data_IF_519242648034
#
_entry.id   IF_519242648034
#
_cell.length_a   1.000
_cell.length_b   1.000
_cell.length_c   1.000
_cell.angle_alpha   90.00
_cell.angle_beta   90.00
_cell.angle_gamma   90.00
#
_symmetry.space_group_name_H-M   'P 1'
#
loop_
_entity.id
_entity.type
_entity.pdbx_description
1 polymer ?
#
# COMPACT_ATOMS: atom_id res chain seq x y z
N UNK A 1 57.36 -2.45 -19.23
CA UNK A 1 55.83 -2.74 -19.49
C UNK A 1 55.01 -3.28 -18.59
N UNK A 2 54.72 -2.26 -17.93
CA UNK A 2 53.84 -3.05 -17.14
C UNK A 2 52.04 -3.21 -17.40
N UNK A 3 51.89 -4.00 -18.33
CA UNK A 3 50.62 -3.90 -18.27
C UNK A 3 49.40 -3.82 -17.19
N UNK A 4 48.68 -2.79 -17.20
CA UNK A 4 47.09 -2.64 -16.22
C UNK A 4 46.50 -3.48 -16.61
N UNK A 5 46.04 -5.05 -16.04
CA UNK A 5 44.94 -5.41 -16.28
C UNK A 5 43.56 -4.56 -15.68
N UNK A 6 43.13 -3.89 -16.51
CA UNK A 6 41.46 -3.41 -15.51
C UNK A 6 41.18 -4.19 -15.50
N UNK A 7 40.70 -5.26 -14.59
CA UNK A 7 39.76 -5.91 -13.77
C UNK A 7 38.31 -5.23 -13.90
N UNK A 8 37.47 -5.41 -15.28
CA UNK A 8 36.19 -4.95 -14.94
C UNK A 8 35.86 -5.87 -13.92
N UNK A 9 35.37 -5.21 -12.67
CA UNK A 9 34.22 -5.73 -11.79
C UNK A 9 32.87 -5.68 -12.62
N UNK A 10 32.81 -6.85 -13.01
CA UNK A 10 31.31 -6.61 -13.34
C UNK A 10 30.72 -6.86 -11.86
N UNK A 11 29.85 -5.38 -11.82
CA UNK A 11 28.88 -5.23 -10.65
C UNK A 11 27.47 -6.59 -11.16
N UNK A 12 27.44 -7.10 -9.45
CA UNK A 12 26.03 -8.12 -9.63
C UNK A 12 24.92 -7.11 -9.75
N UNK A 13 23.93 -7.62 -10.72
CA UNK A 13 22.60 -7.00 -11.07
C UNK A 13 21.73 -7.36 -10.20
N UNK A 14 20.64 -6.89 -9.80
CA UNK A 14 19.74 -7.30 -8.91
C UNK A 14 18.14 -6.64 -9.20
N UNK A 15 17.45 -7.45 -9.98
CA UNK A 15 16.42 -6.65 -9.64
C UNK A 15 15.25 -6.83 -8.71
N UNK A 16 15.01 -5.86 -8.40
CA UNK A 16 13.55 -5.99 -6.95
C UNK A 16 12.17 -5.60 -7.92
N UNK A 17 11.46 -6.10 -8.06
CA UNK A 17 9.98 -6.02 -7.97
C UNK A 17 9.33 -6.26 -6.72
N UNK A 18 8.86 -4.88 -6.98
CA UNK A 18 7.89 -4.49 -5.47
C UNK A 18 6.49 -3.91 -5.64
N UNK A 19 5.86 -4.05 -4.85
CA UNK A 19 3.86 -3.62 -4.65
C UNK A 19 4.59 -1.99 -5.08
N UNK A 20 3.56 -1.50 -6.52
CA UNK A 20 3.88 0.07 -6.80
C UNK A 20 2.87 0.74 -6.22
N UNK A 21 2.72 2.29 -5.91
CA UNK A 21 2.22 2.85 -5.24
C UNK A 21 1.81 2.84 -3.70
N UNK A 22 2.58 1.78 -3.28
CA UNK A 22 2.57 1.72 -1.61
C UNK A 22 3.61 2.27 -0.98
N UNK A 23 3.41 2.38 -0.08
CA UNK A 23 4.56 3.05 0.78
C UNK A 23 5.71 2.22 1.66
N UNK A 24 4.73 0.84 1.97
CA UNK A 24 5.64 -0.26 2.39
C UNK A 24 6.15 -1.22 1.50
N UNK A 25 5.68 -1.07 0.19
CA UNK A 25 6.27 -1.56 -0.71
C UNK A 25 7.44 -1.24 -1.49
N UNK A 26 7.32 0.25 -1.56
CA UNK A 26 8.91 1.48 -1.58
C UNK A 26 9.54 1.06 0.09
N UNK A 27 9.11 0.72 0.76
CA UNK A 27 10.03 0.92 2.27
C UNK A 27 10.75 -0.65 2.21
N UNK A 28 9.88 -1.45 1.30
CA UNK A 28 10.38 -2.70 1.53
C UNK A 28 11.78 -3.01 0.82
N UNK A 29 11.41 -2.18 -0.93
CA UNK A 29 12.65 -2.36 -1.39
C UNK A 29 13.59 -1.59 -1.22
N UNK A 30 13.19 -1.17 -0.59
CA UNK A 30 14.55 0.22 0.37
C UNK A 30 15.67 -0.45 1.48
N UNK A 31 14.58 -0.90 2.32
CA UNK A 31 15.28 -1.92 3.43
C UNK A 31 16.24 -3.29 3.07
N UNK A 32 15.77 -3.74 2.04
CA UNK A 32 15.94 -4.92 1.66
C UNK A 32 17.37 -4.72 0.44
N UNK A 33 17.32 -3.86 0.11
CA UNK A 33 18.04 -3.32 -0.32
C UNK A 33 19.82 -3.05 -0.05
N UNK A 34 19.49 -1.99 1.10
CA UNK A 34 20.30 -1.89 2.63
C UNK A 34 20.81 -3.35 3.20
N UNK A 35 20.01 -4.12 3.39
CA UNK A 35 20.54 -5.45 3.62
C UNK A 35 21.52 -6.62 3.17
N UNK A 36 20.72 -5.72 1.49
CA UNK A 36 22.05 -6.87 0.52
C UNK A 36 22.67 -6.20 0.43
N UNK A 37 23.31 -5.15 0.34
CA UNK A 37 24.42 -4.19 0.28
C UNK A 37 24.87 -4.58 1.83
N UNK A 38 24.52 -4.77 2.49
CA UNK A 38 25.18 -4.36 3.90
C UNK A 38 25.68 -6.08 4.02
N UNK A 39 25.32 -6.86 4.09
CA UNK A 39 25.34 -8.32 3.92
C UNK A 39 25.82 -9.38 3.24
N UNK A 40 25.20 -9.15 1.88
CA UNK A 40 25.41 -9.97 0.93
C UNK A 40 25.86 -9.42 0.01
N UNK A 41 26.08 -8.66 -1.45
CA UNK A 41 26.34 -8.18 -1.88
C UNK A 41 26.92 -6.55 -1.78
N UNK A 42 27.67 -6.52 -1.48
CA UNK A 42 28.48 -4.92 -1.19
C UNK A 42 28.24 -4.15 -2.77
N UNK A 43 28.46 -4.46 -3.52
CA UNK A 43 28.88 -4.04 -4.95
C UNK A 43 27.19 -4.01 -5.75
N UNK A 44 26.22 -4.70 -5.10
CA UNK A 44 25.35 -4.69 -6.05
C UNK A 44 24.45 -3.28 -6.73
N UNK A 45 24.25 -3.70 -7.91
CA UNK A 45 23.28 -2.49 -8.60
C UNK A 45 21.94 -3.03 -8.48
N UNK A 46 21.11 -2.51 -7.97
CA UNK A 46 19.53 -2.53 -7.90
C UNK A 46 18.94 -1.86 -8.73
N UNK A 47 17.90 -2.32 -9.71
CA UNK A 47 17.36 -2.37 -10.71
C UNK A 47 15.60 -2.50 -9.99
N UNK A 48 14.76 -1.12 -10.21
CA UNK A 48 13.65 -1.49 -9.32
C UNK A 48 12.60 -1.83 -10.32
N UNK A 49 11.41 -2.79 -10.52
CA UNK A 49 10.29 -2.60 -11.11
C UNK A 49 8.80 -2.44 -9.90
N UNK A 50 7.74 -1.51 -10.68
CA UNK A 50 6.79 -1.57 -9.41
C UNK A 50 5.77 -2.64 -10.40
N UNK A 51 5.20 -3.61 -9.47
CA UNK A 51 4.12 -3.87 -9.38
C UNK A 51 2.59 -3.94 -9.10
N UNK A 52 1.37 -3.80 -9.99
CA UNK A 52 0.57 -3.21 -9.78
C UNK A 52 -0.61 -4.80 -9.71
N UNK A 53 -1.51 -4.73 -8.46
CA UNK A 53 -2.48 -5.83 -8.63
C UNK A 53 -3.61 -5.55 -9.62
N UNK A 54 -3.30 -6.89 -10.46
CA UNK A 54 -4.30 -7.09 -11.51
C UNK A 54 -4.75 -8.51 -11.26
N UNK A 55 -6.43 -8.87 -11.86
CA UNK A 55 -6.98 -9.92 -11.98
C UNK A 55 -6.06 -11.25 -12.52
N UNK A 56 -5.22 -10.66 -13.30
CA UNK A 56 -4.72 -11.87 -14.34
C UNK A 56 -3.32 -11.45 -13.89
N UNK A 57 -2.68 -11.27 -13.02
CA UNK A 57 -1.21 -11.30 -12.89
C UNK A 57 -0.38 -11.90 -13.33
N UNK A 58 0.24 -12.17 -14.66
CA UNK A 58 1.25 -13.41 -14.62
C UNK A 58 2.42 -12.49 -14.75
N UNK A 59 3.73 -13.26 -14.17
CA UNK A 59 4.90 -13.09 -14.45
C UNK A 59 5.54 -12.91 -15.54
N UNK A 60 5.78 -11.77 -16.29
CA UNK A 60 6.60 -12.14 -17.55
C UNK A 60 8.32 -12.38 -17.38
N UNK A 61 8.65 -13.56 -18.59
CA UNK A 61 10.32 -14.43 -17.37
C UNK A 61 11.12 -13.00 -17.62
N UNK A 62 10.60 -11.90 -18.59
CA UNK A 62 11.55 -10.61 -18.98
C UNK A 62 11.66 -9.50 -17.66
N UNK A 63 10.81 -9.68 -16.49
CA UNK A 63 10.73 -9.27 -15.23
C UNK A 63 12.08 -9.57 -14.42
N UNK A 64 12.66 -10.81 -14.98
CA UNK A 64 13.36 -11.78 -13.93
C UNK A 64 14.89 -11.76 -15.20
N UNK A 65 15.39 -10.37 -14.79
CA UNK A 65 16.69 -10.25 -15.71
C UNK A 65 18.05 -9.92 -15.38
N UNK A 66 17.77 -10.08 -13.97
CA UNK A 66 18.81 -10.08 -13.01
C UNK A 66 19.92 -10.92 -13.12
N UNK A 67 20.74 -10.97 -12.07
CA UNK A 67 21.88 -12.20 -11.89
C UNK A 67 21.62 -12.95 -10.47
N UNK A 68 20.50 -11.85 -9.56
CA UNK A 68 19.46 -12.05 -8.72
C UNK A 68 18.54 -11.58 -9.22
N UNK A 69 16.93 -11.57 -8.49
CA UNK A 69 15.72 -11.64 -8.85
C UNK A 69 15.47 -11.12 -7.17
N UNK A 70 14.52 -10.32 -6.91
CA UNK A 70 13.73 -10.18 -5.57
C UNK A 70 12.28 -9.95 -5.85
N UNK A 71 11.35 -10.15 -5.51
CA UNK A 71 10.22 -9.72 -4.91
C UNK A 71 10.07 -9.47 -3.34
N UNK A 72 9.75 -8.40 -3.20
CA UNK A 72 9.39 -7.63 -2.03
C UNK A 72 7.76 -7.25 -2.05
N UNK A 73 6.95 -7.12 -0.98
CA UNK A 73 5.55 -6.91 -0.60
C UNK A 73 4.60 -7.17 -1.76
N UNK A 74 4.67 -8.33 -2.53
CA UNK A 74 4.32 -8.60 -3.65
C UNK A 74 3.91 -10.04 -3.88
N UNK A 75 3.11 -10.72 -4.63
CA UNK A 75 3.05 -12.11 -4.53
C UNK A 75 3.90 -12.62 -4.79
N UNK A 76 3.86 -14.15 -4.68
CA UNK A 76 4.84 -14.97 -5.11
C UNK A 76 5.18 -15.46 -6.47
N UNK A 77 5.79 -15.90 -7.26
CA UNK A 77 5.91 -16.30 -8.39
C UNK A 77 6.85 -17.40 -8.47
N UNK A 78 6.63 -18.53 -9.01
CA UNK A 78 7.54 -19.90 -9.29
C UNK A 78 8.52 -19.73 -10.27
N UNK A 79 8.79 -18.64 -10.48
CA UNK A 79 9.92 -18.39 -11.95
C UNK A 79 11.59 -19.28 -11.27
N UNK A 80 11.72 -20.10 -11.71
CA UNK A 80 12.82 -20.10 -11.52
C UNK A 80 14.14 -19.25 -11.27
N UNK A 81 14.47 -18.17 -11.76
CA UNK A 81 15.22 -17.01 -11.63
C UNK A 81 14.98 -16.32 -10.30
N UNK A 82 14.08 -16.42 -9.81
CA UNK A 82 13.63 -15.47 -8.44
C UNK A 82 14.25 -16.79 -7.28
N UNK A 83 15.02 -15.43 -6.77
CA UNK A 83 16.36 -15.87 -5.66
C UNK A 83 15.27 -15.17 -4.23
N UNK A 84 15.09 -14.26 -4.07
CA UNK A 84 14.22 -13.51 -2.97
C UNK A 84 12.93 -13.40 -3.28
N UNK A 85 12.06 -13.78 -2.24
CA UNK A 85 11.01 -13.25 -1.65
C UNK A 85 10.47 -13.16 -0.50
N UNK A 86 9.66 -11.82 0.00
CA UNK A 86 9.22 -11.43 1.14
C UNK A 86 7.99 -11.05 1.11
N UNK A 87 7.14 -11.68 1.74
CA UNK A 87 5.68 -11.06 1.59
C UNK A 87 4.60 -11.54 2.71
N UNK A 88 3.75 -10.31 3.14
CA UNK A 88 2.73 -10.74 3.99
C UNK A 88 1.64 -10.73 4.00
N UNK A 89 0.90 -10.31 2.65
CA UNK A 89 -0.19 -10.60 2.33
C UNK A 89 -0.80 -11.88 2.21
N UNK A 90 -2.24 -12.74 3.11
CA UNK A 90 -3.07 -13.70 2.76
C UNK A 90 -2.93 -14.10 1.31
N UNK A 91 -3.32 -13.18 0.65
CA UNK A 91 -3.34 -13.32 -0.51
C UNK A 91 -2.09 -13.83 -1.29
N UNK A 92 -0.93 -14.02 -0.84
CA UNK A 92 0.40 -14.36 -1.45
C UNK A 92 0.60 -15.03 -2.34
N UNK A 93 -0.20 -16.07 -2.88
CA UNK A 93 -0.23 -17.38 -3.54
C UNK A 93 -1.40 -16.43 -5.01
N UNK A 94 -1.14 -16.60 -6.30
CA UNK A 94 -1.82 -16.28 -7.19
C UNK A 94 -2.92 -17.76 -7.32
N UNK A 95 -2.51 -18.92 -7.46
CA UNK A 95 -2.67 -19.96 -7.30
C UNK A 95 -2.57 -20.92 -6.52
N UNK A 96 -3.13 -22.50 -6.56
CA UNK A 96 -2.74 -23.30 -5.44
C UNK A 96 -1.71 -24.28 -5.75
N UNK A 97 -0.70 -24.29 -6.64
CA UNK A 97 0.52 -24.56 -7.34
C UNK A 97 0.94 -23.70 -6.93
N UNK A 98 0.99 -22.37 -7.16
CA UNK A 98 2.38 -21.51 -6.68
C UNK A 98 2.31 -21.79 -5.23
N UNK A 99 1.39 -21.87 -4.56
CA UNK A 99 1.51 -22.08 -2.88
C UNK A 99 2.09 -23.77 -2.53
N UNK A 100 1.66 -24.57 -3.54
CA UNK A 100 2.37 -25.81 -3.31
C UNK A 100 4.04 -26.12 -3.94
N UNK A 101 4.40 -25.10 -4.40
CA UNK A 101 6.06 -25.00 -5.00
C UNK A 101 6.07 -24.11 -4.39
N UNK A 102 5.65 -23.02 -3.38
CA UNK A 102 6.52 -22.63 -2.13
C UNK A 102 6.95 -23.70 -0.87
N UNK A 103 6.26 -24.34 -0.95
CA UNK A 103 6.13 -25.22 0.43
C UNK A 103 7.10 -26.39 -0.30
N UNK A 104 7.27 -26.95 -1.29
CA UNK A 104 7.84 -28.15 -1.80
C UNK A 104 9.46 -27.61 -1.86
N UNK A 105 9.58 -26.44 -2.27
CA UNK A 105 10.84 -25.98 -2.63
C UNK A 105 11.30 -25.14 -1.58
N UNK A 106 11.78 -25.42 0.18
CA UNK A 106 12.43 -24.38 0.75
C UNK A 106 13.58 -23.76 0.78
N UNK A 107 13.51 -22.53 0.46
CA UNK A 107 14.79 -21.07 0.85
C UNK A 107 14.63 -20.52 2.35
N UNK A 108 16.12 -20.04 2.35
CA UNK A 108 16.22 -19.05 3.28
C UNK A 108 16.05 -18.07 2.61
N UNK A 109 16.41 -17.90 1.45
CA UNK A 109 15.94 -16.43 0.69
C UNK A 109 13.99 -16.15 0.62
N UNK A 110 13.51 -16.86 0.48
CA UNK A 110 12.13 -17.14 0.18
C UNK A 110 11.22 -17.34 1.52
N UNK A 111 10.32 -16.29 2.30
CA UNK A 111 9.92 -16.22 3.22
C UNK A 111 8.45 -15.25 3.16
N UNK A 112 7.74 -15.95 3.85
CA UNK A 112 5.98 -15.53 3.69
C UNK A 112 5.31 -15.59 5.28
N UNK A 113 4.98 -14.64 5.90
CA UNK A 113 4.48 -14.87 7.29
C UNK A 113 3.21 -13.50 7.04
N UNK A 114 1.84 -13.35 7.22
CA UNK A 114 0.87 -13.32 7.34
C UNK A 114 0.36 -12.37 8.51
N UNK A 115 1.09 -12.82 9.57
CA UNK A 115 1.32 -12.12 11.17
C UNK A 115 2.06 -10.80 10.88
N UNK A 116 2.66 -10.66 9.99
CA UNK A 116 3.10 -8.97 10.05
C UNK A 116 2.08 -8.13 10.14
N UNK A 117 2.66 -6.93 10.51
CA UNK A 117 1.85 -5.99 9.84
C UNK A 117 2.02 -5.61 8.66
N UNK A 118 3.67 -5.01 8.18
CA UNK A 118 4.31 -4.64 7.08
C UNK A 118 5.30 -5.56 6.56
N UNK A 119 5.40 -5.89 5.17
CA UNK A 119 6.57 -6.22 4.69
C UNK A 119 8.03 -6.04 5.43
N UNK A 120 8.24 -4.73 4.95
CA UNK A 120 9.47 -4.12 5.68
C UNK A 120 9.90 -4.42 7.12
N UNK A 121 8.81 -4.68 8.22
CA UNK A 121 9.17 -4.78 8.99
C UNK A 121 9.83 -6.41 9.28
N UNK A 122 8.97 -7.19 8.25
CA UNK A 122 8.69 -8.68 8.39
C UNK A 122 10.54 -8.97 7.54
N UNK A 123 10.66 -8.15 6.41
CA UNK A 123 12.42 -8.01 6.57
C UNK A 123 13.56 -7.48 7.51
N UNK A 124 13.15 -6.32 8.19
CA UNK A 124 14.17 -6.05 9.27
C UNK A 124 14.30 -7.51 10.23
N UNK A 125 12.99 -8.16 10.45
CA UNK A 125 13.28 -8.70 11.47
C UNK A 125 13.97 -10.41 11.00
N UNK A 126 13.60 -10.80 9.95
CA UNK A 126 14.25 -11.95 9.21
C UNK A 126 16.21 -11.69 8.85
N UNK A 127 15.90 -10.22 8.30
CA UNK A 127 17.55 -9.85 8.10
C UNK A 127 18.70 -9.88 9.31
N UNK A 128 18.11 -9.64 10.72
CA UNK A 128 18.53 -9.29 11.84
C UNK A 128 18.67 -10.94 12.20
N UNK A 129 17.67 -11.74 12.67
CA UNK A 129 17.65 -13.17 12.83
C UNK A 129 18.42 -13.83 12.52
N UNK A 130 18.67 -14.01 10.95
CA UNK A 130 19.37 -14.63 9.75
C UNK A 130 20.68 -14.12 9.50
N UNK A 131 20.48 -13.01 9.10
CA UNK A 131 21.92 -12.81 8.73
C UNK A 131 22.79 -11.66 9.45
N UNK A 132 22.19 -11.28 10.89
CA UNK A 132 22.79 -10.23 11.59
C UNK A 132 22.94 -9.11 11.21
N UNK A 133 22.07 -8.07 10.41
CA UNK A 133 22.02 -7.07 9.95
C UNK A 133 21.17 -6.47 10.90
N UNK A 134 21.59 -5.11 11.31
CA UNK A 134 20.48 -3.86 11.56
C UNK A 134 21.21 -2.77 11.00
N UNK A 135 19.73 -1.92 10.65
CA UNK A 135 19.95 -0.42 10.45
C UNK A 135 19.08 0.53 10.93
N UNK A 136 19.71 1.06 12.09
CA UNK A 136 19.17 1.90 13.17
C UNK A 136 18.36 3.04 13.00
N UNK A 137 19.42 3.47 11.65
CA UNK A 137 18.90 4.38 10.57
C UNK A 137 17.42 4.52 10.00
N UNK A 138 17.01 3.27 9.68
CA UNK A 138 15.82 2.98 9.01
C UNK A 138 14.75 2.97 10.15
N UNK A 139 14.40 3.11 11.13
CA UNK A 139 13.69 2.17 12.05
C UNK A 139 12.48 3.33 12.28
N UNK A 140 12.70 4.59 11.80
CA UNK A 140 11.52 5.70 11.58
C UNK A 140 11.19 5.06 10.29
N UNK A 141 11.76 4.64 9.34
CA UNK A 141 11.01 3.73 8.00
C UNK A 141 9.77 2.92 8.68
N UNK A 142 10.64 1.80 9.32
CA UNK A 142 10.15 0.59 9.47
C UNK A 142 8.75 1.03 10.09
N UNK A 143 8.93 1.85 11.54
CA UNK A 143 7.76 2.02 12.44
C UNK A 143 6.40 2.86 11.55
N UNK A 144 6.79 3.69 10.49
CA UNK A 144 5.87 4.11 9.39
C UNK A 144 5.10 3.08 8.42
N UNK A 145 6.27 2.37 8.09
CA UNK A 145 5.32 1.20 7.10
C UNK A 145 4.15 -0.15 8.32
N UNK A 146 4.76 0.26 9.38
CA UNK A 146 4.17 -0.61 10.49
C UNK A 146 2.33 0.39 10.38
N UNK A 147 2.69 1.35 10.95
CA UNK A 147 1.82 2.10 10.75
C UNK A 147 0.38 1.91 9.53
N UNK A 148 1.02 2.66 8.74
CA UNK A 148 0.51 2.59 7.12
C UNK A 148 -0.01 1.49 6.52
N UNK A 149 0.53 0.26 6.43
CA UNK A 149 0.17 -0.62 5.84
C UNK A 149 -0.81 -1.10 6.50
N UNK A 150 -0.62 -1.22 8.22
CA UNK A 150 -1.50 -2.23 9.01
C UNK A 150 -2.87 -1.21 9.57
N UNK A 151 -2.93 0.22 8.58
CA UNK A 151 -3.76 1.27 9.17
C UNK A 151 -4.11 0.95 10.66
N UNK A 152 -2.94 1.29 11.35
CA UNK A 152 -2.68 1.46 12.99
C UNK A 152 -2.31 2.73 13.46
N UNK A 153 -3.08 3.98 12.87
CA UNK A 153 -3.34 5.39 13.08
C UNK A 153 -3.17 5.55 14.25
N UNK A 154 -2.64 6.40 15.63
CA UNK A 154 -3.44 6.57 16.53
C UNK A 154 -4.37 7.27 16.79
N UNK A 155 -4.36 8.27 16.11
CA UNK A 155 -6.43 8.95 15.77
C UNK A 155 -6.62 9.05 14.33
N UNK A 156 -7.68 9.76 14.24
CA UNK A 156 -7.96 9.92 12.95
C UNK A 156 -7.41 11.46 12.25
N UNK A 157 -6.72 12.14 12.98
CA UNK A 157 -5.94 13.06 12.92
C UNK A 157 -4.76 13.20 12.35
N UNK A 158 -4.01 11.72 12.73
CA UNK A 158 -2.61 11.45 12.52
C UNK A 158 -2.91 10.73 10.94
N UNK A 159 -3.88 10.08 10.53
CA UNK A 159 -4.07 9.68 8.88
C UNK A 159 -4.13 10.84 8.32
N UNK A 160 -5.58 11.88 8.89
CA UNK A 160 -5.65 12.91 7.69
C UNK A 160 -5.02 14.18 7.56
N UNK A 161 -4.62 14.82 8.64
CA UNK A 161 -3.53 16.14 8.35
C UNK A 161 -2.47 15.81 7.56
N UNK A 162 -2.16 14.44 7.27
CA UNK A 162 -0.28 14.67 7.14
C UNK A 162 0.63 15.44 7.74
N UNK A 163 0.81 15.25 9.25
CA UNK A 163 1.38 16.16 9.78
C UNK A 163 3.18 15.42 9.62
N UNK A 164 2.93 14.03 9.48
CA UNK A 164 4.00 12.93 9.52
C UNK A 164 4.90 13.07 7.90
N UNK A 165 5.99 13.18 8.09
CA UNK A 165 7.05 13.08 6.70
C UNK A 165 6.32 11.90 6.17
N UNK A 166 6.07 10.94 6.55
CA UNK A 166 5.98 9.42 5.94
C UNK A 166 4.45 9.71 5.11
N UNK A 167 3.48 10.09 6.53
CA UNK A 167 2.08 10.98 5.55
C UNK A 167 2.67 11.54 4.61
N UNK A 168 2.89 12.16 4.37
CA UNK A 168 3.32 13.49 2.58
C UNK A 168 3.79 12.62 1.75
N UNK A 169 4.96 11.49 1.94
CA UNK A 169 5.30 10.50 1.11
C UNK A 169 4.34 9.68 1.10
N UNK A 170 3.81 9.13 1.02
CA UNK A 170 2.13 8.13 0.82
C UNK A 170 1.74 8.84 -0.13
N UNK A 171 1.24 10.40 0.24
CA UNK A 171 0.21 10.82 -0.79
C UNK A 171 0.96 10.67 -2.11
N UNK A 172 2.65 11.31 -2.06
CA UNK A 172 3.26 11.20 -2.97
C UNK A 172 3.32 10.17 -4.18
N UNK A 173 3.88 9.09 -3.07
CA UNK A 173 3.77 7.92 -3.87
C UNK A 173 2.42 6.96 -4.17
N UNK A 174 1.23 7.17 -3.55
CA UNK A 174 -0.38 6.72 -4.27
C UNK A 174 -0.34 7.45 -5.24
N UNK A 175 -0.09 8.81 -5.18
CA UNK A 175 -0.89 9.90 -6.11
C UNK A 175 0.11 9.48 -7.36
N UNK A 176 1.29 9.24 -7.13
CA UNK A 176 2.17 10.17 -8.29
C UNK A 176 1.56 8.63 -9.84
N UNK A 177 2.54 9.04 -10.99
CA UNK A 177 1.67 8.68 -12.44
C UNK A 177 2.89 8.00 -12.28
N UNK A 178 3.09 6.44 -12.83
CA UNK A 178 4.37 5.53 -13.38
C UNK A 178 5.29 5.27 -12.17
N UNK A 179 6.05 4.56 -11.99
CA UNK A 179 7.07 4.18 -11.12
C UNK A 179 8.28 5.28 -11.18
N UNK A 180 8.97 5.58 -12.03
CA UNK A 180 10.17 6.15 -12.08
C UNK A 180 10.20 7.16 -10.71
N UNK A 181 8.90 7.91 -9.98
CA UNK A 181 8.86 8.96 -8.90
C UNK A 181 9.36 7.67 -7.33
N UNK A 182 8.11 6.51 -7.72
CA UNK A 182 7.89 5.91 -6.23
C UNK A 182 10.08 5.00 -6.02
N UNK A 183 10.82 4.59 -7.73
CA UNK A 183 11.73 4.36 -7.80
C UNK A 183 12.97 5.30 -7.15
N UNK A 184 12.55 6.36 -7.61
CA UNK A 184 13.56 7.66 -7.19
C UNK A 184 13.10 7.74 -5.50
N UNK A 185 12.11 7.42 -5.22
CA UNK A 185 11.74 7.41 -3.38
C UNK A 185 12.63 6.51 -2.91
N UNK A 186 12.36 5.37 -3.07
CA UNK A 186 13.12 3.99 -3.09
C UNK A 186 14.81 4.21 -2.30
N UNK A 187 15.45 5.01 -3.56
CA UNK A 187 17.03 5.40 -3.58
C UNK A 187 17.27 6.31 -2.09
N UNK A 188 16.41 7.77 -2.48
CA UNK A 188 16.27 8.46 -1.08
C UNK A 188 16.00 7.45 0.52
N UNK A 189 15.12 6.84 0.48
CA UNK A 189 14.44 5.86 1.56
C UNK A 189 15.91 5.29 2.17
N UNK A 190 17.11 4.85 1.31
CA UNK A 190 18.05 3.83 1.39
C UNK A 190 19.30 4.86 2.13
N UNK A 191 18.93 6.49 1.97
CA UNK A 191 20.13 7.30 2.48
C UNK A 191 19.79 8.64 3.00
N UNK A 192 18.20 8.90 3.28
CA UNK A 192 17.95 10.37 3.96
C UNK A 192 16.65 9.34 5.12
N UNK A 193 16.62 10.51 6.08
CA UNK A 193 15.47 10.32 7.05
C UNK A 193 14.51 10.94 6.07
N UNK A 194 13.34 10.08 6.87
CA UNK A 194 11.82 10.92 6.04
C UNK A 194 11.90 12.14 6.01
N UNK A 195 12.34 13.06 6.43
CA UNK A 195 12.30 14.63 6.93
C UNK A 195 13.07 15.23 5.72
N UNK A 196 14.12 14.24 5.53
CA UNK A 196 15.25 15.49 4.20
C UNK A 196 14.11 14.77 3.03
N UNK A 197 13.74 13.51 2.46
CA UNK A 197 12.88 13.53 1.66
C UNK A 197 12.05 14.27 1.33
N UNK A 198 11.11 14.13 2.32
CA UNK A 198 9.77 15.34 1.61
C UNK A 198 10.57 16.98 1.57
N UNK A 199 11.26 17.61 1.93
CA UNK A 199 12.06 18.60 1.80
C UNK A 199 12.51 18.61 -0.03
N UNK A 200 12.71 17.83 -0.53
CA UNK A 200 13.64 17.45 -1.79
C UNK A 200 12.83 18.20 -2.88
N UNK A 201 12.73 19.19 -3.65
CA UNK A 201 12.34 19.98 -4.70
C UNK A 201 11.46 19.33 -5.73
N UNK A 202 11.77 18.34 -5.59
CA UNK A 202 11.30 17.09 -7.00
C UNK A 202 9.99 16.35 -5.85
N UNK A 203 10.03 16.15 -4.73
CA UNK A 203 9.19 15.89 -4.26
C UNK A 203 7.97 16.51 -3.48
N UNK A 204 8.56 18.08 -2.94
CA UNK A 204 7.50 18.71 -2.72
C UNK A 204 6.70 19.64 -4.27
N UNK A 205 7.27 19.36 -5.19
CA UNK A 205 6.41 19.97 -6.52
C UNK A 205 5.29 19.04 -6.73
N UNK A 206 5.73 17.65 -6.69
CA UNK A 206 4.32 16.53 -6.50
C UNK A 206 3.47 16.92 -5.37
N UNK A 207 3.83 17.11 -4.09
CA UNK A 207 3.27 17.25 -3.39
C UNK A 207 2.10 17.82 -3.08
N UNK A 208 2.69 18.98 -3.22
CA UNK A 208 2.09 20.58 -3.70
C UNK A 208 0.39 20.32 -3.93
N UNK A 209 0.37 20.01 -5.70
CA UNK A 209 -1.35 19.49 -6.35
C UNK A 209 -2.04 18.50 -5.62
N UNK A 210 -1.36 17.70 -4.73
CA UNK A 210 -1.74 16.64 -4.17
C UNK A 210 -2.38 17.07 -2.84
N UNK A 211 -1.93 17.19 -2.35
CA UNK A 211 -1.95 18.40 -0.95
C UNK A 211 -3.56 19.46 -1.26
N UNK A 212 -3.49 20.09 -1.74
CA UNK A 212 -4.72 20.82 -2.37
C UNK A 212 -5.82 20.14 -2.87
N UNK A 213 -5.37 18.75 -3.68
CA UNK A 213 -6.28 17.80 -3.88
C UNK A 213 -7.26 17.70 -2.36
N UNK A 214 -6.01 16.99 -1.58
CA UNK A 214 -6.65 15.95 -0.51
C UNK A 214 -7.53 17.44 0.06
N UNK A 215 -7.25 18.28 0.73
CA UNK A 215 -7.74 19.74 0.93
C UNK A 215 -8.83 20.08 0.69
N UNK A 216 -9.18 19.65 -0.80
CA UNK A 216 -10.52 20.45 -1.34
C UNK A 216 -11.48 19.08 -1.44
N UNK A 217 -11.21 17.41 -1.13
CA UNK A 217 -11.77 16.18 -0.58
C UNK A 217 -12.12 16.62 0.56
N UNK A 218 -11.30 17.28 1.42
CA UNK A 218 -11.62 17.46 3.14
C UNK A 218 -12.63 18.36 3.13
N UNK A 219 -13.33 19.49 2.18
CA UNK A 219 -14.33 20.52 1.86
C UNK A 219 -15.80 20.28 1.67
N UNK A 220 -15.32 19.41 0.40
CA UNK A 220 -16.35 18.59 0.12
C UNK A 220 -16.97 17.75 0.63
N UNK A 221 -16.30 16.31 1.23
CA UNK A 221 -16.61 15.62 2.49
C UNK A 221 -17.66 16.37 3.47
N UNK A 222 -17.24 17.49 4.12
CA UNK A 222 -17.51 17.97 5.34
C UNK A 222 -18.74 18.72 4.85
N UNK A 223 -18.92 19.25 3.77
CA UNK A 223 -20.25 19.59 2.80
C UNK A 223 -21.82 19.05 2.60
N UNK A 224 -20.95 17.58 2.37
CA UNK A 224 -21.96 16.25 2.14
C UNK A 224 -22.01 15.14 3.11
N UNK A 225 -21.43 15.22 3.80
CA UNK A 225 -21.40 14.19 4.89
C UNK A 225 -22.68 15.00 5.71
N UNK A 226 -23.13 13.74 6.09
CA UNK A 226 -24.47 13.56 7.04
C UNK A 226 -24.06 12.48 8.15
N UNK A 227 -24.31 12.86 9.47
CA UNK A 227 -24.36 11.93 10.57
C UNK A 227 -25.36 11.64 11.41
N UNK A 228 -25.93 10.31 10.94
CA UNK A 228 -27.10 9.95 12.13
C UNK A 228 -27.31 8.60 12.47
N UNK A 229 -27.48 8.60 13.66
CA UNK A 229 -27.29 6.69 14.23
C UNK A 229 -26.16 6.39 14.25
N UNK A 230 -24.60 7.07 14.36
CA UNK A 230 -23.77 6.47 14.41
C UNK A 230 -23.48 6.23 12.79
N UNK A 231 -24.03 6.36 11.52
CA UNK A 231 -23.54 5.93 10.05
C UNK A 231 -23.22 7.33 9.83
N UNK A 232 -22.39 7.45 9.20
CA UNK A 232 -21.96 8.91 7.92
C UNK A 232 -22.18 8.76 6.76
N UNK A 233 -23.55 9.12 5.95
CA UNK A 233 -23.84 8.84 5.01
C UNK A 233 -23.07 10.59 3.75
N UNK A 234 -22.75 9.87 2.50
CA UNK A 234 -22.23 10.97 1.73
C UNK A 234 -22.40 10.26 0.42
N UNK A 235 -22.70 11.57 -0.75
CA UNK A 235 -22.71 11.33 -2.02
C UNK A 235 -21.57 12.22 -3.02
N UNK A 236 -20.88 11.37 -3.60
CA UNK A 236 -19.51 12.26 -4.39
C UNK A 236 -19.72 12.70 -6.00
N UNK A 237 -21.29 11.85 -6.31
CA UNK A 237 -21.26 11.84 -7.81
C UNK A 237 -21.76 13.25 -8.82
N UNK A 238 -22.07 14.10 -7.78
CA UNK A 238 -22.23 15.65 -8.08
C UNK A 238 -20.16 16.29 -8.54
N UNK A 239 -19.74 15.81 -7.94
CA UNK A 239 -18.57 16.09 -7.67
C UNK A 239 -17.23 15.31 -8.64
N UNK A 240 -16.14 16.06 -9.31
CA UNK A 240 -14.96 15.87 -9.99
C UNK A 240 -13.77 16.10 -8.88
N UNK A 241 -14.47 14.24 -8.33
CA UNK A 241 -13.81 13.58 -7.19
C UNK A 241 -13.66 12.48 -7.47
N UNK A 242 -12.28 11.87 -7.85
CA UNK A 242 -11.75 10.36 -7.85
C UNK A 242 -10.44 9.68 -7.00
N UNK A 243 -11.29 9.09 -6.27
CA UNK A 243 -10.87 8.64 -4.99
C UNK A 243 -10.31 10.01 -3.84
N UNK A 244 -10.64 9.31 -2.64
CA UNK A 244 -10.16 10.15 -1.23
C UNK A 244 -9.44 9.57 -0.22
N UNK A 245 -8.81 10.10 0.48
CA UNK A 245 -8.74 9.60 2.09
C UNK A 245 -9.76 8.84 2.85
N UNK A 246 -9.61 7.53 2.88
CA UNK A 246 -11.33 6.75 3.65
C UNK A 246 -11.32 6.82 5.51
N UNK A 247 -10.14 8.10 5.74
CA UNK A 247 -10.68 8.49 7.06
C UNK A 247 -11.23 9.80 7.10
N UNK A 248 -11.01 9.98 6.17
CA UNK A 248 -11.93 11.99 6.32
C UNK A 248 -13.08 12.28 7.29
N UNK A 249 -14.15 10.89 6.74
CA UNK A 249 -15.41 11.10 7.10
C UNK A 249 -15.20 10.90 9.23
N UNK A 250 -14.47 9.86 8.97
CA UNK A 250 -13.95 9.74 10.63
C UNK A 250 -13.19 10.79 11.53
N UNK A 251 -12.44 11.56 11.21
CA UNK A 251 -12.08 12.66 11.29
C UNK A 251 -12.88 13.70 11.37
N UNK A 252 -13.79 14.37 10.30
CA UNK A 252 -15.02 15.26 10.36
C UNK A 252 -16.09 14.52 11.43
N UNK A 253 -16.39 13.38 11.93
CA UNK A 253 -17.80 12.88 12.68
C UNK A 253 -16.71 11.62 13.19
N UNK A 254 -16.05 11.44 14.48
CA UNK A 254 -15.55 10.94 15.51
C UNK A 254 -16.34 9.83 16.27
N UNK A 255 -17.77 10.86 16.54
CA UNK A 255 -18.82 9.67 17.21
C UNK A 255 -19.08 8.76 15.93
N UNK A 256 -19.01 8.66 14.56
CA UNK A 256 -19.65 8.53 13.76
C UNK A 256 -19.07 6.53 13.81
N UNK A 257 -19.62 5.61 13.40
CA UNK A 257 -19.09 3.99 13.69
C UNK A 257 -19.23 3.71 12.51
N UNK A 258 -19.97 3.56 11.71
CA UNK A 258 -19.56 3.62 10.18
C UNK A 258 -19.67 4.71 9.11
N UNK A 259 -19.36 4.18 7.73
CA UNK A 259 -19.18 4.70 6.70
C UNK A 259 -19.91 4.55 5.63
N UNK A 260 -20.99 4.75 4.91
CA UNK A 260 -21.48 4.30 3.68
C UNK A 260 -21.56 5.30 2.63
N UNK A 261 -20.87 5.34 1.67
CA UNK A 261 -20.47 6.59 0.60
C UNK A 261 -20.24 6.08 -1.15
N UNK A 262 -21.28 7.20 -1.69
CA UNK A 262 -21.14 7.15 -3.01
C UNK A 262 -20.22 7.64 -4.11
N UNK A 263 -19.33 7.16 -4.76
CA UNK A 263 -18.79 7.86 -5.67
C UNK A 263 -18.30 7.30 -7.15
N UNK A 264 -17.99 8.42 -7.90
CA UNK A 264 -17.95 8.18 -9.39
C UNK A 264 -16.65 7.92 -9.88
N UNK A 265 -16.61 7.18 -10.86
CA UNK A 265 -15.10 6.91 -11.04
C UNK A 265 -15.76 6.76 -13.25
N UNK A 266 -14.04 6.82 -14.05
CA UNK A 266 -14.34 6.57 -15.10
C UNK A 266 -15.08 5.24 -15.87
N UNK A 267 -14.74 4.62 -14.80
CA UNK A 267 -14.81 3.15 -14.75
C UNK A 267 -15.52 2.21 -14.24
N UNK A 268 -16.86 3.05 -13.16
CA UNK A 268 -17.47 2.54 -12.31
C UNK A 268 -18.67 3.58 -11.59
N UNK A 269 -19.73 3.05 -10.66
CA UNK A 269 -20.51 3.82 -9.71
C UNK A 269 -19.52 3.05 -8.35
N UNK A 270 -18.89 3.34 -7.60
CA UNK A 270 -19.03 2.52 -6.23
C UNK A 270 -19.77 3.16 -4.55
N UNK A 271 -19.86 1.95 -4.23
CA UNK A 271 -20.24 2.30 -3.07
C UNK A 271 -19.40 1.89 -2.10
N UNK A 272 -19.00 2.46 -0.97
CA UNK A 272 -18.16 2.55 -0.24
C UNK A 272 -18.45 2.09 1.23
N UNK A 273 -18.31 0.99 1.64
CA UNK A 273 -18.42 0.69 3.48
C UNK A 273 -17.31 0.75 4.22
N UNK A 274 -17.73 1.20 5.44
CA UNK A 274 -16.20 1.22 6.49
C UNK A 274 -16.44 0.93 8.00
N UNK A 275 -15.78 0.77 8.41
CA UNK A 275 -15.74 1.01 10.12
C UNK A 275 -14.70 1.80 10.55
N UNK A 276 -15.28 2.79 11.47
CA UNK A 276 -14.27 3.80 12.22
C UNK A 276 -13.77 3.01 13.51
N UNK A 277 -11.53 2.84 12.77
CA UNK A 277 -11.30 2.16 13.61
C UNK A 277 -11.19 2.74 14.96
N UNK A 278 -11.30 3.99 15.47
CA UNK A 278 -11.20 4.96 16.45
C UNK A 278 -12.44 5.08 16.91
N UNK A 279 -13.50 4.50 16.68
CA UNK A 279 -15.17 4.37 16.80
C UNK A 279 -15.15 4.25 18.41
N UNK A 280 -16.09 4.56 19.35
CA UNK A 280 -15.93 4.25 21.09
C UNK A 280 -17.08 3.65 20.90
N UNK A 281 -17.83 3.45 19.85
CA UNK A 281 -18.70 1.82 20.05
C UNK A 281 -18.01 0.78 19.07
N UNK A 282 -18.11 -0.54 19.77
CA UNK A 282 -17.04 -1.19 18.80
C UNK A 282 -18.46 -2.12 17.37
N UNK A 283 -17.95 -2.11 16.15
CA UNK A 283 -18.99 -2.55 15.19
C UNK A 283 -19.77 -3.66 15.07
N UNK A 284 -20.52 -3.55 15.53
CA UNK A 284 -21.35 -5.54 15.46
C UNK A 284 -21.01 -5.79 14.02
N UNK A 285 -21.46 -4.94 13.21
CA UNK A 285 -21.87 -5.47 11.20
C UNK A 285 -20.69 -6.03 10.53
N UNK A 286 -20.78 -7.01 10.36
CA UNK A 286 -19.87 -7.64 9.07
C UNK A 286 -20.44 -7.02 7.75
N UNK A 287 -19.37 -6.15 6.97
CA UNK A 287 -19.40 -5.03 6.49
C UNK A 287 -19.23 -6.12 5.32
N UNK A 288 -18.38 -6.91 4.63
CA UNK A 288 -18.31 -7.92 3.83
C UNK A 288 -19.50 -9.05 3.63
N UNK A 289 -20.14 -9.05 4.89
CA UNK A 289 -21.40 -9.80 4.57
C UNK A 289 -22.59 -8.80 3.85
N UNK A 290 -22.52 -7.62 4.16
CA UNK A 290 -23.19 -6.89 3.55
C UNK A 290 -23.41 -6.38 2.23
N UNK A 291 -21.72 -6.27 2.04
CA UNK A 291 -21.83 -6.15 0.38
C UNK A 291 -22.12 -7.07 -1.05
N UNK A 292 -21.54 -8.18 -0.13
CA UNK A 292 -21.47 -9.44 -0.93
C UNK A 292 -23.18 -9.46 -1.17
N UNK A 293 -24.16 -9.52 -0.63
CA UNK A 293 -25.46 -9.63 -0.94
C UNK A 293 -25.86 -8.69 -2.42
N UNK A 294 -24.94 -7.57 -2.52
CA UNK A 294 -25.00 -6.90 -3.88
C UNK A 294 -24.58 -7.02 -4.69
N UNK A 295 -23.35 -7.90 -4.42
CA UNK A 295 -22.16 -8.17 -6.05
C UNK A 295 -21.34 -7.80 -5.35
N UNK A 296 -21.14 -6.79 -4.15
CA UNK A 296 -19.67 -6.52 -3.94
C UNK A 296 -18.71 -7.62 -3.16
N UNK A 297 -18.19 -7.02 -2.54
CA UNK A 297 -17.21 -7.84 -1.29
C UNK A 297 -16.14 -6.93 -0.43
N UNK A 298 -15.24 -7.25 0.19
CA UNK A 298 -14.58 -7.07 1.50
C UNK A 298 -14.30 -7.87 2.67
N UNK A 299 -13.88 -7.41 3.45
CA UNK A 299 -13.64 -8.03 4.78
C UNK A 299 -14.59 -7.34 5.88
N UNK A 300 -14.60 -7.70 7.26
CA UNK A 300 -15.41 -7.58 8.23
C UNK A 300 -15.67 -6.03 8.44
N UNK A 301 -14.78 -5.36 8.68
CA UNK A 301 -14.37 -3.96 9.04
C UNK A 301 -14.54 -2.74 7.58
N UNK A 302 -14.35 -3.13 6.48
CA UNK A 302 -14.70 -2.47 5.23
C UNK A 302 -15.01 -3.18 3.88
N UNK A 303 -16.35 -2.44 3.23
CA UNK A 303 -16.35 -3.34 1.68
C UNK A 303 -16.59 -2.42 0.97
N UNK A 304 -17.37 -2.64 -0.42
CA UNK A 304 -17.37 -2.13 -1.39
C UNK A 304 -17.94 -2.63 -2.10
N UNK A 305 -18.77 -2.02 -3.32
CA UNK A 305 -19.93 -2.66 -4.17
C UNK A 305 -19.57 -1.73 -5.10
N UNK A 306 -19.04 -2.71 -6.77
CA UNK A 306 -19.15 -1.74 -7.90
C UNK A 306 -19.96 -1.98 -8.39
N UNK A 307 -20.95 -1.13 -8.98
CA UNK A 307 -21.64 -0.99 -10.20
C UNK A 307 -21.32 -0.03 -11.57
N UNK A 308 -21.86 -0.56 -12.74
CA UNK A 308 -21.59 0.07 -14.13
C UNK A 308 -21.25 1.37 -14.13
N UNK A 309 -21.06 2.53 -14.63
CA UNK A 309 -20.61 3.57 -14.78
C UNK A 309 -22.37 4.30 -14.99
N UNK A 310 -22.18 5.36 -14.25
CA UNK A 310 -23.75 6.22 -14.42
C UNK A 310 -24.76 5.22 -13.78
N UNK A 311 -24.86 4.36 -12.94
CA UNK A 311 -25.84 3.39 -12.07
C UNK A 311 -26.10 4.34 -11.28
N UNK A 312 -25.89 5.86 -10.77
CA UNK A 312 -25.80 6.19 -9.80
C UNK A 312 -27.14 6.07 -8.68
N UNK A 313 -28.52 6.46 -9.54
CA UNK A 313 -29.76 6.25 -8.43
C UNK A 313 -29.56 4.79 -7.99
N UNK A 314 -29.68 3.44 -8.86
CA UNK A 314 -29.47 2.60 -8.30
C UNK A 314 -28.15 2.16 -6.46
N UNK A 315 -26.71 2.94 -6.74
CA UNK A 315 -25.77 2.97 -6.11
C UNK A 315 -26.58 4.04 -4.63
N UNK A 316 -27.15 4.72 -5.05
CA UNK A 316 -27.55 5.87 -3.92
C UNK A 316 -28.77 4.82 -3.23
N UNK A 317 -29.98 3.98 -4.04
CA UNK A 317 -30.64 3.61 -3.32
C UNK A 317 -30.19 1.95 -2.37
N UNK A 318 -29.09 1.06 -3.08
CA UNK A 318 -28.35 0.60 -1.98
C UNK A 318 -27.30 1.43 -0.92
N UNK A 319 -27.14 2.15 -1.34
CA UNK A 319 -26.16 3.14 -0.11
C UNK A 319 -27.46 3.12 0.82
N UNK A 320 -28.58 3.70 0.79
CA UNK A 320 -29.33 3.70 1.86
C UNK A 320 -30.43 3.01 2.73
N UNK A 321 -30.36 2.11 1.92
CA UNK A 321 -30.95 0.58 2.24
C UNK A 321 -29.23 0.32 3.40
N UNK A 322 -28.05 0.17 3.09
CA UNK A 322 -27.10 -0.39 3.97
C UNK A 322 -27.14 0.51 4.96
N UNK A 323 -27.37 2.27 4.72
CA UNK A 323 -27.04 2.88 5.88
C UNK A 323 -28.26 2.42 6.98
N UNK A 324 -29.38 2.52 6.53
CA UNK A 324 -30.73 1.99 7.18
C UNK A 324 -30.24 0.22 8.00
N UNK A 325 -30.13 -0.19 7.81
CA UNK A 325 -29.61 -1.30 8.17
C UNK A 325 -28.43 -1.33 9.60
N UNK A 326 -27.54 -0.51 9.22
CA UNK A 326 -26.54 -0.42 9.93
C UNK A 326 -26.44 0.84 11.29
N UNK A 327 -27.96 1.11 11.01
CA UNK A 327 -28.27 1.92 12.08
C UNK A 327 -29.03 1.43 13.29
N UNK A 328 -29.24 0.27 13.07
CA UNK A 328 -30.49 -1.01 13.73
C UNK A 328 -29.31 -1.70 14.80
#
# INVERSE_FOLDING_TARGET
MGGFHRFFHIRMRLRVLYHDHCFDGAASAAFFSRFIRGKIHPDAEFHYTGMAHRASQIFEDSLFDGDENAIVDFKYSNNEKLTWWFDHHQSAFLTPEDALHFQTHPSPKKMFDPSFKSCTNYIRVKAEEIWGFTAPDLDELVYWANIIDGAQYPDPKTAVELGAPAMKLTLVIEGSKGSDTVQRIIRYMQRMPLTEIVAQPDIQDLYRPLYERHVNSMGIIREQADENGGVITFDLTGYDLEGYNKFIPYYLHPEGTYTVAVSPSSFRTKISVGSNPWSPVEPSHNLATICERYGGGGHARVGAISLEPGQVDEARRIAAEIAAELRS
#
